data_IF_760739360300
#
_entry.id   IF_760739360300
#
_cell.length_a   1.000
_cell.length_b   1.000
_cell.length_c   1.000
_cell.angle_alpha   90.00
_cell.angle_beta   90.00
_cell.angle_gamma   90.00
#
_symmetry.space_group_name_H-M   'P 1'
#
loop_
_entity.id
_entity.type
_entity.pdbx_description
1 polymer ?
#
# COMPACT_ATOMS: atom_id res chain seq x y z
N UNK A 1 70.60 -25.61 -23.63
CA UNK A 1 71.12 -25.06 -22.13
C UNK A 1 70.57 -24.76 -21.07
N UNK A 2 70.25 -25.25 -20.36
CA UNK A 2 69.42 -25.73 -19.30
C UNK A 2 70.04 -24.92 -18.15
N UNK A 3 68.78 -23.90 -17.28
CA UNK A 3 69.34 -23.57 -16.45
C UNK A 3 68.02 -23.40 -15.29
N UNK A 4 68.02 -24.17 -14.57
CA UNK A 4 66.85 -24.66 -13.19
C UNK A 4 67.25 -23.11 -12.59
N UNK A 5 66.32 -23.13 -11.36
CA UNK A 5 65.98 -22.34 -10.34
C UNK A 5 65.14 -21.34 -10.10
N UNK A 6 64.13 -21.14 -9.49
CA UNK A 6 63.79 -21.38 -8.00
C UNK A 6 62.23 -21.33 -7.75
N UNK A 7 61.59 -22.07 -7.06
CA UNK A 7 60.91 -21.79 -5.70
C UNK A 7 60.45 -20.76 -5.02
N UNK A 8 59.36 -20.17 -5.01
CA UNK A 8 58.44 -19.53 -4.28
C UNK A 8 57.24 -19.37 -3.48
N UNK A 9 56.93 -20.30 -3.27
CA UNK A 9 55.01 -20.69 -2.54
C UNK A 9 54.84 -19.17 -2.29
N UNK A 10 53.12 -18.75 -2.62
CA UNK A 10 52.86 -18.00 -2.44
C UNK A 10 51.21 -18.50 -1.45
N UNK A 11 50.60 -19.22 -0.61
CA UNK A 11 49.45 -19.00 -0.32
C UNK A 11 49.04 -17.70 -0.17
N UNK A 12 47.77 -17.47 -1.41
CA UNK A 12 46.99 -16.38 -0.89
C UNK A 12 45.35 -17.05 -0.62
N UNK A 13 45.34 -17.19 0.51
CA UNK A 13 43.80 -17.71 1.28
C UNK A 13 42.73 -16.75 0.62
N UNK A 14 41.97 -16.54 -0.86
CA UNK A 14 40.74 -15.79 -0.71
C UNK A 14 39.61 -16.04 -0.18
N UNK A 15 39.24 -15.44 0.62
CA UNK A 15 37.84 -15.16 1.57
C UNK A 15 36.77 -15.37 0.24
N UNK A 16 35.80 -16.61 0.27
CA UNK A 16 34.81 -16.92 -0.32
C UNK A 16 33.92 -15.95 0.44
N UNK A 17 33.44 -14.34 -0.02
CA UNK A 17 32.52 -14.40 0.23
C UNK A 17 31.26 -14.78 -0.43
N UNK A 18 30.37 -15.65 0.05
CA UNK A 18 29.41 -16.18 -0.16
C UNK A 18 28.01 -14.93 -0.14
N UNK A 19 28.00 -14.38 -1.25
CA UNK A 19 26.97 -13.17 -1.39
C UNK A 19 25.38 -14.24 -1.17
N UNK A 20 25.08 -14.04 -0.66
CA UNK A 20 23.03 -14.44 -0.16
C UNK A 20 22.63 -13.12 -0.61
N UNK A 21 22.53 -12.82 -2.00
CA UNK A 21 21.56 -12.88 -2.97
C UNK A 21 20.07 -12.66 -1.98
N UNK A 22 19.75 -12.34 -0.70
CA UNK A 22 18.16 -11.87 -0.45
C UNK A 22 18.00 -11.69 -1.33
N UNK A 23 17.38 -11.96 -2.50
CA UNK A 23 16.03 -11.43 -3.35
C UNK A 23 15.26 -10.55 -2.21
N UNK A 24 14.80 -9.59 -2.02
CA UNK A 24 14.64 -9.05 -1.74
C UNK A 24 12.93 -8.97 -2.97
N UNK A 25 12.04 -10.04 -2.27
CA UNK A 25 11.33 -10.45 -3.17
C UNK A 25 10.53 -8.70 -4.04
N UNK A 26 9.88 -8.25 -5.02
CA UNK A 26 9.02 -7.32 -5.38
C UNK A 26 8.10 -7.52 -4.10
N UNK A 27 8.00 -6.50 -3.54
CA UNK A 27 6.63 -6.27 -2.76
C UNK A 27 5.45 -6.00 -3.71
N UNK A 28 4.93 -7.19 -4.01
CA UNK A 28 4.00 -6.85 -4.67
C UNK A 28 2.41 -6.03 -3.85
N UNK A 29 3.12 -4.76 -3.89
CA UNK A 29 1.66 -3.74 -3.85
C UNK A 29 0.90 -4.33 -4.26
N UNK A 30 -0.22 -4.78 -2.96
CA UNK A 30 -1.23 -5.20 -3.41
C UNK A 30 -2.06 -3.98 -4.02
N UNK A 31 -2.55 -4.70 -4.83
CA UNK A 31 -2.76 -3.14 -6.40
C UNK A 31 -3.37 -2.47 -5.90
N UNK A 32 -3.45 -1.16 -5.55
CA UNK A 32 -4.40 -0.39 -5.64
C UNK A 32 -5.01 0.04 -6.79
N UNK A 33 -5.76 -1.16 -7.31
CA UNK A 33 -5.83 -1.31 -8.58
C UNK A 33 -7.19 -0.92 -9.17
N UNK A 34 -8.13 -0.39 -8.38
CA UNK A 34 -9.32 0.06 -8.76
C UNK A 34 -10.49 -0.89 -8.42
N UNK A 35 -10.11 -2.22 -8.34
CA UNK A 35 -10.91 -3.38 -8.22
C UNK A 35 -11.21 -3.86 -6.60
N UNK A 36 -12.31 -3.50 -5.95
CA UNK A 36 -12.82 -3.90 -5.00
C UNK A 36 -12.79 -5.34 -4.68
N UNK A 37 -11.63 -6.10 -3.76
CA UNK A 37 -11.47 -7.43 -3.93
C UNK A 37 -11.57 -7.86 -2.23
N UNK A 38 -11.63 -9.49 -1.88
CA UNK A 38 -11.68 -9.79 -0.65
C UNK A 38 -10.34 -9.52 0.02
N UNK A 39 -10.42 -8.79 1.13
CA UNK A 39 -9.10 -8.38 1.79
C UNK A 39 -8.99 -6.74 1.91
N UNK A 40 -10.02 -6.02 1.30
CA UNK A 40 -9.49 -4.58 0.81
C UNK A 40 -10.28 -3.72 1.34
N UNK A 41 -9.91 -2.80 1.86
CA UNK A 41 -11.16 -1.52 2.64
C UNK A 41 -11.15 -0.69 0.68
N UNK A 42 -12.54 -0.50 0.38
CA UNK A 42 -12.73 0.14 -0.76
C UNK A 42 -13.07 1.61 -0.23
N UNK A 43 -12.42 3.01 -0.49
CA UNK A 43 -12.85 4.46 -0.59
C UNK A 43 -13.12 5.20 -2.02
N UNK A 44 -14.18 5.26 -1.77
CA UNK A 44 -14.85 5.92 -3.13
C UNK A 44 -14.89 7.55 -3.45
N UNK A 45 -14.92 8.31 -4.20
CA UNK A 45 -15.03 9.31 -4.57
C UNK A 45 -16.37 10.18 -4.72
N UNK A 46 -17.32 8.89 -4.32
CA UNK A 46 -18.64 9.94 -4.25
C UNK A 46 -19.45 8.71 -3.49
N UNK A 47 -20.52 9.17 -2.58
CA UNK A 47 -21.84 8.57 -1.99
C UNK A 47 -21.77 7.26 -2.87
N UNK A 48 -22.32 6.53 -2.01
CA UNK A 48 -22.98 5.25 -2.11
C UNK A 48 -22.40 4.26 -2.78
N UNK A 49 -20.99 4.39 -2.59
CA UNK A 49 -19.72 3.08 -2.93
C UNK A 49 -19.85 3.31 -4.82
N UNK A 50 -19.89 4.59 -4.86
CA UNK A 50 -20.26 4.53 -6.58
C UNK A 50 -18.48 5.44 -7.28
N UNK A 51 -18.81 5.38 -8.46
CA UNK A 51 -16.97 5.61 -9.06
C UNK A 51 -16.30 5.07 -9.13
N UNK A 52 -15.05 5.39 -8.64
CA UNK A 52 -13.45 5.29 -9.00
C UNK A 52 -13.70 5.24 -7.89
N UNK A 53 -12.93 3.97 -7.25
CA UNK A 53 -12.10 3.55 -6.17
C UNK A 53 -10.52 3.18 -5.87
N UNK A 54 -10.36 3.90 -4.47
CA UNK A 54 -9.23 3.35 -3.94
C UNK A 54 -9.19 2.87 -2.89
N UNK A 55 -8.35 1.42 -3.28
CA UNK A 55 -8.30 0.11 -2.31
C UNK A 55 -7.43 -0.75 -1.81
N UNK A 56 -6.86 0.06 -0.63
CA UNK A 56 -5.31 -0.73 0.17
C UNK A 56 -6.10 -1.86 0.32
N UNK A 57 -5.05 -2.60 0.05
CA UNK A 57 -4.87 -4.25 1.41
C UNK A 57 -4.17 -4.07 2.21
N UNK A 58 -3.34 -3.36 2.45
CA UNK A 58 -2.65 -2.85 3.80
C UNK A 58 -2.78 -1.29 4.65
N UNK A 59 -2.35 -0.94 5.40
CA UNK A 59 -2.07 0.01 6.21
C UNK A 59 -1.47 1.52 5.10
N UNK A 60 -2.47 2.35 4.70
CA UNK A 60 -1.79 3.44 4.10
C UNK A 60 -2.12 4.72 4.80
N UNK A 61 -0.17 5.51 5.05
CA UNK A 61 -0.50 6.67 6.30
C UNK A 61 -0.62 7.63 5.55
N UNK A 62 -0.37 7.50 4.10
CA UNK A 62 -0.54 8.85 3.13
C UNK A 62 -1.31 9.24 2.12
N UNK A 63 -2.05 9.60 2.23
CA UNK A 63 -2.62 9.69 0.25
C UNK A 63 -2.34 10.32 -0.39
N UNK A 64 -1.74 11.35 0.10
CA UNK A 64 -0.78 12.28 -1.03
C UNK A 64 -0.43 11.99 -2.58
N UNK A 65 0.31 10.96 -2.65
CA UNK A 65 0.50 10.11 -4.03
C UNK A 65 -0.39 8.95 -4.47
N UNK A 66 -1.75 9.32 -4.01
CA UNK A 66 -2.56 8.29 -4.10
C UNK A 66 -3.62 8.52 -5.43
N UNK A 67 -4.26 8.05 -6.12
CA UNK A 67 -5.60 8.46 -6.73
C UNK A 67 -6.03 7.35 -6.74
N UNK A 68 -7.78 7.74 -6.92
CA UNK A 68 -8.54 7.26 -7.24
C UNK A 68 -8.54 6.03 -8.63
N UNK A 69 -8.63 4.77 -8.99
CA UNK A 69 -8.54 3.71 -9.68
C UNK A 69 -9.81 3.14 -10.55
N UNK A 70 -10.01 3.39 -12.06
CA UNK A 70 -11.65 3.04 -12.96
C UNK A 70 -11.44 3.36 -13.78
N UNK A 71 -12.72 3.79 -14.38
CA UNK A 71 -13.31 4.00 -15.55
C UNK A 71 -13.92 5.22 -15.29
N UNK A 72 -14.34 5.82 -14.14
CA UNK A 72 -15.36 6.66 -13.91
C UNK A 72 -15.20 8.17 -13.65
N UNK A 73 -15.59 9.29 -13.27
CA UNK A 73 -15.35 10.51 -13.22
C UNK A 73 -14.23 10.63 -12.44
N UNK A 74 -13.96 10.56 -11.44
CA UNK A 74 -12.70 10.67 -10.35
C UNK A 74 -11.49 9.69 -10.73
N UNK A 75 -11.47 9.20 -11.74
CA UNK A 75 -10.01 8.23 -12.03
C UNK A 75 -8.93 9.67 -12.29
N UNK A 76 -7.65 9.44 -11.57
CA UNK A 76 -6.98 9.75 -11.37
C UNK A 76 -6.67 11.28 -10.68
N UNK A 77 -7.98 11.69 -9.90
CA UNK A 77 -7.83 12.38 -8.85
C UNK A 77 -7.33 11.63 -7.33
N UNK A 78 -6.70 12.65 -6.97
CA UNK A 78 -6.12 12.49 -5.58
C UNK A 78 -7.19 11.89 -4.62
N UNK A 79 -6.70 10.59 -3.88
CA UNK A 79 -7.87 10.36 -2.75
C UNK A 79 -7.31 10.97 -1.19
N UNK A 80 -6.42 11.80 -0.85
CA UNK A 80 -6.53 12.66 -0.37
C UNK A 80 -7.16 14.12 -0.36
N UNK A 81 -8.36 13.43 1.08
CA UNK A 81 -9.65 14.78 1.17
C UNK A 81 -10.63 15.07 -0.62
N UNK A 82 -11.00 13.72 -0.63
CA UNK A 82 -11.84 13.14 -1.64
C UNK A 82 -12.28 12.23 -1.53
N UNK A 83 -12.61 11.58 -0.73
CA UNK A 83 -13.18 10.27 -0.05
C UNK A 83 -14.46 11.14 0.23
N UNK A 84 -15.98 9.97 -0.34
CA UNK A 84 -17.34 10.57 0.06
C UNK A 84 -17.51 9.01 1.12
N UNK A 85 -17.43 8.25 0.27
CA UNK A 85 -17.93 6.98 1.08
C UNK A 85 -16.75 5.31 0.83
N UNK A 86 -17.43 4.60 1.67
CA UNK A 86 -16.52 3.33 1.95
C UNK A 86 -17.47 2.16 1.64
N UNK A 87 -16.86 0.86 1.51
CA UNK A 87 -16.96 -0.30 1.54
C UNK A 87 -15.61 -1.49 2.16
N UNK A 88 -15.85 -2.01 3.30
CA UNK A 88 -14.96 -2.84 3.44
C UNK A 88 -14.83 -4.56 3.27
N UNK A 89 -14.57 -4.72 2.53
CA UNK A 89 -14.36 -6.15 1.87
C UNK A 89 -13.70 -7.41 2.39
N UNK A 90 -12.80 -6.18 3.37
CA UNK A 90 -11.67 -7.06 4.77
C UNK A 90 -12.66 -7.75 5.96
N UNK A 91 -11.83 -9.10 5.97
CA UNK A 91 -11.81 -9.48 7.31
C UNK A 91 -11.57 -8.78 8.73
N UNK A 92 -10.65 -8.06 8.66
CA UNK A 92 -10.74 -7.17 9.69
C UNK A 92 -11.33 -5.63 9.47
N UNK A 93 -11.31 -4.95 10.55
CA UNK A 93 -11.56 -3.55 10.75
C UNK A 93 -10.66 -2.43 10.32
N UNK A 94 -11.30 -1.85 9.53
CA UNK A 94 -10.20 -0.59 9.43
C UNK A 94 -10.44 0.63 10.08
N UNK A 95 -9.22 1.79 10.50
CA UNK A 95 -10.03 2.89 10.94
C UNK A 95 -9.11 4.01 9.47
N UNK A 96 -10.07 4.73 9.25
CA UNK A 96 -9.74 5.83 8.13
C UNK A 96 -9.49 7.10 9.10
N UNK A 97 -8.58 7.95 8.73
CA UNK A 97 -8.86 9.49 9.47
C UNK A 97 -8.17 10.41 8.94
N UNK A 98 -8.43 11.72 8.66
CA UNK A 98 -8.37 12.94 8.21
C UNK A 98 -6.84 13.21 9.29
N UNK A 99 -6.07 14.58 8.08
CA UNK A 99 -4.78 15.20 8.67
C UNK A 99 -3.84 14.25 9.63
N UNK A 100 -3.30 15.24 9.70
CA UNK A 100 -2.27 14.63 11.06
C UNK A 100 -2.83 15.07 12.69
N UNK A 101 -3.38 14.30 12.94
CA UNK A 101 -4.12 13.98 14.40
C UNK A 101 -5.94 14.16 14.10
N UNK A 102 -6.34 13.68 13.30
CA UNK A 102 -7.66 13.44 13.02
C UNK A 102 -8.04 12.80 13.50
N UNK A 103 -9.53 12.08 14.27
CA UNK A 103 -9.68 11.53 14.54
C UNK A 103 -10.93 10.85 13.02
N UNK A 104 -10.33 9.82 12.49
CA UNK A 104 -11.85 9.42 12.06
C UNK A 104 -12.39 8.30 12.37
N UNK A 105 -13.00 7.37 11.32
CA UNK A 105 -14.01 6.13 11.49
C UNK A 105 -13.83 4.95 11.67
N UNK A 106 -14.03 4.22 12.31
CA UNK A 106 -13.59 2.76 12.51
C UNK A 106 -14.49 2.06 11.04
N UNK A 107 -14.42 0.88 10.69
CA UNK A 107 -15.21 0.46 9.34
C UNK A 107 -14.91 -0.85 9.93
N UNK A 108 -15.74 -1.34 9.96
CA UNK A 108 -15.76 -2.85 10.57
C UNK A 108 -15.86 -3.60 9.52
N UNK A 109 -15.10 -5.14 9.82
CA UNK A 109 -15.84 -6.22 8.40
C UNK A 109 -17.19 -5.69 7.94
N UNK A 110 -17.05 -6.11 6.32
CA UNK A 110 -18.46 -5.99 5.51
C UNK A 110 -19.31 -4.66 5.76
N UNK A 111 -18.43 -3.97 6.23
CA UNK A 111 -19.53 -2.39 6.72
C UNK A 111 -19.28 -1.72 5.25
N UNK A 112 -20.22 -1.04 5.27
CA UNK A 112 -20.80 0.15 3.62
C UNK A 112 -21.46 1.57 4.30
N UNK A 113 -21.10 2.43 3.45
CA UNK A 113 -22.01 3.37 4.19
C UNK A 113 -21.24 4.68 3.35
N UNK A 114 -21.55 6.22 3.47
CA UNK A 114 -21.04 7.38 3.40
C UNK A 114 -20.59 7.75 4.56
N UNK A 115 -19.29 8.97 4.30
CA UNK A 115 -19.08 9.17 5.18
C UNK A 115 -19.21 10.26 6.04
N UNK A 116 -19.86 10.68 7.36
CA UNK A 116 -20.58 11.45 7.91
C UNK A 116 -19.77 12.96 7.60
N UNK A 117 -20.17 14.04 7.69
CA UNK A 117 -20.17 15.07 7.78
C UNK A 117 -19.05 15.21 9.31
N UNK A 118 -18.31 15.83 9.91
CA UNK A 118 -17.48 16.62 8.35
C UNK A 118 -16.12 15.68 7.94
N UNK A 119 -16.36 14.37 7.86
CA UNK A 119 -14.70 13.51 7.47
C UNK A 119 -15.40 13.34 5.64
N UNK A 120 -16.14 13.68 5.38
CA UNK A 120 -16.49 13.82 3.66
C UNK A 120 -15.49 14.88 3.42
N UNK A 121 -14.78 14.32 1.94
CA UNK A 121 -13.91 14.79 1.59
C UNK A 121 -12.13 15.01 2.39
N UNK A 122 -12.00 14.64 3.42
CA UNK A 122 -11.01 15.24 4.34
C UNK A 122 -10.57 13.56 4.96
N UNK A 123 -10.37 12.91 4.36
CA UNK A 123 -9.43 11.53 4.44
C UNK A 123 -8.59 11.14 3.86
N UNK A 124 -7.23 11.04 4.63
CA UNK A 124 -5.75 10.84 4.59
C UNK A 124 -4.98 10.20 4.34
N UNK A 125 -5.61 8.98 5.71
CA UNK A 125 -4.62 7.68 6.04
C UNK A 125 -5.77 6.83 6.30
N UNK A 126 -5.44 5.38 5.91
CA UNK A 126 -6.07 4.25 6.24
C UNK A 126 -5.44 3.54 6.88
N UNK A 127 -5.70 2.72 8.44
CA UNK A 127 -4.93 1.67 8.98
C UNK A 127 -5.77 0.30 8.97
N UNK A 128 -4.86 -0.38 8.65
CA UNK A 128 -5.88 -1.85 9.00
C UNK A 128 -5.77 -2.71 10.17
N UNK A 129 -6.93 -2.80 10.52
CA UNK A 129 -6.13 -3.43 12.60
C UNK A 129 -6.27 -4.74 12.36
N UNK A 130 -5.68 -5.20 13.18
CA UNK A 130 -5.31 -7.18 13.26
C UNK A 130 -6.29 -7.48 14.24
#
# INVERSE_FOLDING_TARGET
MSIRNSLRTLAAAGLVLAAVGVSAGTASAAGKDGWLTSGEIGLFCQEGQSNSVFDPYVTDEDFQNDCFVGSRSCSGHTTNDWTESYSNQDTKRWSVHTDWYGYGAYVNAGAKGNLPSPYWDQLSSAYCNV
#
